data_IF_090570324638
#
_entry.id   IF_090570324638
#
_cell.length_a   1.000
_cell.length_b   1.000
_cell.length_c   1.000
_cell.angle_alpha   90.00
_cell.angle_beta   90.00
_cell.angle_gamma   90.00
#
_symmetry.space_group_name_H-M   'P 1'
#
loop_
_entity.id
_entity.type
_entity.pdbx_description
1 polymer ?
#
# COMPACT_ATOMS: atom_id res chain seq x y z
N UNK A 1 16.73 -7.16 5.87
CA UNK A 1 16.97 -6.45 4.56
C UNK A 1 18.37 -6.63 4.25
N UNK A 2 19.16 -6.20 3.35
CA UNK A 2 20.27 -5.89 3.20
C UNK A 2 20.47 -4.66 4.20
N UNK A 3 21.98 -4.60 4.46
CA UNK A 3 22.56 -3.94 5.42
C UNK A 3 22.66 -2.37 4.55
N UNK A 4 22.95 -2.77 3.02
CA UNK A 4 22.56 -1.26 2.50
C UNK A 4 21.57 -0.92 1.19
N UNK A 5 20.67 -1.51 1.91
CA UNK A 5 18.92 -1.16 1.80
C UNK A 5 18.92 -1.52 -0.24
N UNK A 6 20.02 -2.88 -0.61
CA UNK A 6 19.53 -2.74 -1.79
C UNK A 6 18.52 -3.79 -2.43
N UNK A 7 18.28 -4.27 -1.49
CA UNK A 7 16.90 -5.80 -1.59
C UNK A 7 16.69 -5.85 -0.08
N UNK A 8 15.57 -6.29 -0.65
CA UNK A 8 14.90 -7.21 0.70
C UNK A 8 15.06 -8.68 0.61
N UNK A 9 14.86 -9.18 1.99
CA UNK A 9 15.51 -10.69 1.74
C UNK A 9 13.63 -11.31 1.91
N UNK A 10 13.06 -11.91 0.84
CA UNK A 10 11.27 -11.80 1.16
C UNK A 10 10.92 -12.69 -0.39
N UNK A 11 9.99 -13.20 0.00
CA UNK A 11 9.50 -13.98 -1.21
C UNK A 11 10.83 -14.83 -1.95
N UNK A 12 10.79 -14.71 -3.41
CA UNK A 12 12.03 -15.55 -4.39
C UNK A 12 13.51 -15.38 -3.31
N UNK A 13 13.42 -14.16 -3.18
CA UNK A 13 15.03 -13.70 -1.98
C UNK A 13 15.18 -14.39 -0.54
N UNK A 14 13.82 -14.16 -0.21
CA UNK A 14 13.92 -15.15 1.34
C UNK A 14 14.76 -16.38 1.84
N UNK A 15 15.38 -16.99 0.68
CA UNK A 15 16.70 -18.40 1.07
C UNK A 15 17.79 -17.57 0.72
N UNK A 16 18.29 -16.40 0.25
CA UNK A 16 19.57 -16.29 0.55
C UNK A 16 19.77 -15.24 1.53
N UNK A 17 21.24 -15.72 1.82
CA UNK A 17 22.01 -15.54 2.91
C UNK A 17 22.84 -13.82 2.27
N UNK A 18 22.88 -13.51 1.20
CA UNK A 18 24.22 -12.70 0.77
C UNK A 18 22.93 -11.79 -0.29
N UNK A 19 23.61 -10.79 -0.28
CA UNK A 19 23.23 -9.54 -1.07
C UNK A 19 23.08 -9.79 -2.73
N UNK A 20 22.32 -10.05 -3.52
CA UNK A 20 23.02 -10.23 -5.23
C UNK A 20 23.61 -8.84 -5.80
N UNK A 21 23.59 -7.59 -5.29
CA UNK A 21 24.07 -6.09 -5.78
C UNK A 21 25.16 -6.03 -5.11
N UNK A 22 25.58 -6.22 -3.96
CA UNK A 22 26.79 -5.81 -3.01
C UNK A 22 27.38 -6.57 -2.30
N UNK A 23 27.01 -7.83 -2.51
CA UNK A 23 27.88 -9.19 -1.84
C UNK A 23 27.98 -9.04 0.05
N UNK A 24 27.05 -8.06 0.70
CA UNK A 24 26.83 -7.56 1.87
C UNK A 24 26.15 -8.94 2.08
N UNK A 25 26.67 -9.82 3.41
CA UNK A 25 25.97 -11.13 4.32
C UNK A 25 24.71 -10.16 4.78
N UNK A 26 23.64 -10.83 4.86
CA UNK A 26 22.55 -10.65 5.67
C UNK A 26 22.60 -10.54 7.04
N UNK A 27 22.08 -9.61 7.96
CA UNK A 27 22.27 -9.30 9.36
C UNK A 27 22.03 -10.68 9.90
N UNK A 28 22.61 -11.86 10.15
CA UNK A 28 22.18 -13.16 10.88
C UNK A 28 22.27 -12.49 12.58
N UNK A 29 21.67 -11.78 12.74
CA UNK A 29 20.79 -11.89 14.22
C UNK A 29 21.60 -13.06 15.24
N UNK A 30 22.66 -13.09 15.98
CA UNK A 30 22.84 -13.97 16.83
C UNK A 30 21.89 -14.31 17.61
N UNK A 31 21.73 -15.75 17.30
CA UNK A 31 20.81 -16.23 18.05
C UNK A 31 20.27 -15.69 19.81
N UNK A 32 20.17 -14.79 20.39
CA UNK A 32 19.64 -13.73 21.23
C UNK A 32 18.44 -13.67 19.95
N UNK A 33 16.89 -14.08 20.87
CA UNK A 33 16.19 -13.57 20.76
C UNK A 33 16.13 -12.16 20.58
N UNK A 34 15.66 -11.61 19.35
CA UNK A 34 14.86 -9.95 18.78
C UNK A 34 13.74 -10.08 20.03
N UNK A 35 14.20 -9.38 21.26
CA UNK A 35 12.82 -8.75 21.47
C UNK A 35 12.38 -8.34 20.11
N UNK A 36 11.25 -8.77 19.71
CA UNK A 36 10.48 -7.77 18.75
C UNK A 36 9.38 -6.96 19.94
N UNK A 37 10.28 -5.63 19.66
CA UNK A 37 9.32 -4.89 19.78
C UNK A 37 8.14 -5.13 19.81
N UNK A 38 7.26 -5.01 20.56
CA UNK A 38 6.15 -5.50 20.26
C UNK A 38 5.30 -4.40 19.47
N UNK A 39 5.19 -4.79 18.43
CA UNK A 39 4.39 -3.71 17.34
C UNK A 39 3.58 -3.67 18.24
N UNK A 40 2.74 -2.45 18.69
CA UNK A 40 2.14 -2.27 19.75
C UNK A 40 0.76 -2.89 18.73
N UNK A 41 0.00 -3.98 19.78
CA UNK A 41 -0.94 -4.41 19.07
C UNK A 41 -2.01 -2.97 19.26
N UNK A 42 -2.12 -2.30 18.43
CA UNK A 42 -2.24 -0.74 18.70
C UNK A 42 -4.06 -1.19 17.42
N UNK A 43 -4.49 -1.75 18.71
CA UNK A 43 -5.94 -1.82 17.62
C UNK A 43 -7.01 -0.62 17.25
N UNK A 44 -6.04 0.12 17.54
CA UNK A 44 -5.99 1.45 15.83
C UNK A 44 -6.29 0.59 14.35
N UNK A 45 -5.37 -0.38 14.48
CA UNK A 45 -5.54 -1.25 12.88
C UNK A 45 -7.57 -1.14 12.56
N UNK A 46 -7.98 -1.89 13.92
CA UNK A 46 -9.39 -2.37 13.90
C UNK A 46 -10.04 -1.13 14.12
N UNK A 47 -9.93 0.09 14.45
CA UNK A 47 -10.29 1.28 14.78
C UNK A 47 -10.57 1.99 13.53
N UNK A 48 -9.32 2.09 13.25
CA UNK A 48 -9.06 2.60 11.62
C UNK A 48 -9.99 2.15 10.51
N UNK A 49 -10.18 1.06 10.34
CA UNK A 49 -10.69 0.12 9.63
C UNK A 49 -12.79 -0.06 9.60
N UNK A 50 -12.62 0.14 10.97
CA UNK A 50 -14.36 0.50 11.50
C UNK A 50 -14.72 1.82 11.06
N UNK A 51 -13.96 3.05 11.49
CA UNK A 51 -14.15 4.31 11.15
C UNK A 51 -13.89 4.29 9.05
N UNK A 52 -12.85 3.87 8.73
CA UNK A 52 -12.88 4.10 7.00
C UNK A 52 -14.60 3.65 6.45
N UNK A 53 -14.21 2.08 6.52
CA UNK A 53 -15.39 1.89 5.70
C UNK A 53 -17.30 2.32 6.01
N UNK A 54 -16.89 2.89 7.10
CA UNK A 54 -18.51 3.25 7.57
C UNK A 54 -18.25 5.02 6.91
N UNK A 55 -17.30 5.26 6.89
CA UNK A 55 -17.16 6.84 5.80
C UNK A 55 -17.41 6.49 4.18
N UNK A 56 -16.48 5.19 4.05
CA UNK A 56 -16.18 4.56 2.73
C UNK A 56 -17.97 4.58 1.67
N UNK A 57 -18.63 3.80 2.83
CA UNK A 57 -20.04 3.28 2.59
C UNK A 57 -21.00 5.18 2.16
N UNK A 58 -20.53 6.15 2.41
CA UNK A 58 -21.32 7.83 2.66
C UNK A 58 -20.78 8.46 1.77
N UNK A 59 -19.51 7.72 1.65
CA UNK A 59 -18.73 8.95 0.69
C UNK A 59 -17.90 8.56 -0.75
N UNK A 60 -18.93 7.38 -0.98
CA UNK A 60 -18.68 6.32 -2.40
C UNK A 60 -19.87 7.42 -3.27
N UNK A 61 -20.92 7.82 -3.10
CA UNK A 61 -21.94 8.51 -4.08
C UNK A 61 -21.52 10.05 -4.70
N UNK A 62 -21.21 10.30 -3.72
CA UNK A 62 -20.35 11.93 -3.42
C UNK A 62 -18.86 12.05 -4.07
N UNK A 63 -18.36 11.42 -3.62
CA UNK A 63 -16.99 10.95 -4.80
C UNK A 63 -17.41 10.54 -6.20
N UNK A 64 -18.08 9.82 -6.43
CA UNK A 64 -18.34 9.56 -7.96
C UNK A 64 -19.08 11.39 -8.67
N UNK A 65 -19.77 11.62 -8.31
CA UNK A 65 -19.65 13.42 -8.64
C UNK A 65 -19.05 14.24 -8.74
N UNK A 66 -18.16 14.28 -7.77
CA UNK A 66 -16.48 15.13 -8.28
C UNK A 66 -15.58 14.28 -8.74
N UNK A 67 -15.24 12.92 -8.67
CA UNK A 67 -14.41 12.43 -9.78
C UNK A 67 -14.92 12.41 -11.44
N UNK A 68 -15.68 12.47 -11.42
CA UNK A 68 -16.61 12.48 -13.09
C UNK A 68 -16.63 14.36 -13.43
N UNK A 69 -16.29 15.30 -12.72
CA UNK A 69 -16.23 16.71 -12.96
C UNK A 69 -14.53 16.77 -13.25
N UNK A 70 -13.63 15.93 -12.85
CA UNK A 70 -12.39 16.05 -12.99
C UNK A 70 -11.96 15.17 -13.45
N UNK A 71 -11.66 15.03 -14.88
CA UNK A 71 -11.35 14.68 -16.19
C UNK A 71 -9.43 14.33 -15.92
N UNK A 72 -9.47 13.21 -15.44
CA UNK A 72 -8.01 12.66 -16.05
C UNK A 72 -7.40 11.67 -14.62
N UNK A 73 -8.03 12.29 -13.50
CA UNK A 73 -7.48 10.54 -12.94
C UNK A 73 -8.41 9.99 -11.79
N UNK A 74 -9.06 8.48 -12.15
CA UNK A 74 -10.41 7.72 -11.34
C UNK A 74 -11.12 7.52 -12.07
N UNK A 75 -10.63 8.27 -13.65
CA UNK A 75 -11.36 7.20 -14.92
C UNK A 75 -11.53 5.39 -14.61
N UNK A 76 -10.83 4.81 -14.82
CA UNK A 76 -10.36 3.49 -14.74
C UNK A 76 -11.03 2.84 -13.41
N UNK A 77 -11.27 3.80 -12.25
CA UNK A 77 -12.24 3.37 -10.75
C UNK A 77 -13.66 3.60 -11.35
N UNK A 78 -14.22 4.71 -12.06
CA UNK A 78 -15.23 4.82 -12.34
C UNK A 78 -16.13 4.13 -13.37
N UNK A 79 -14.83 3.58 -14.32
CA UNK A 79 -15.53 2.76 -15.35
C UNK A 79 -15.67 0.81 -14.50
N UNK A 80 -14.88 1.11 -13.86
CA UNK A 80 -14.88 -0.18 -12.87
C UNK A 80 -16.21 -0.38 -12.15
N UNK A 81 -16.74 0.98 -11.60
CA UNK A 81 -17.97 0.57 -10.62
C UNK A 81 -18.87 0.88 -11.48
N UNK A 82 -19.10 1.45 -12.86
CA UNK A 82 -20.06 1.47 -13.69
C UNK A 82 -20.49 0.29 -14.23
N UNK A 83 -19.38 -0.72 -14.99
CA UNK A 83 -19.49 -1.96 -14.68
C UNK A 83 -19.66 -3.22 -14.06
N UNK A 84 -20.14 -2.58 -12.72
CA UNK A 84 -20.28 -3.21 -11.62
C UNK A 84 -19.37 -4.24 -10.80
N UNK A 85 -17.82 -4.10 -11.89
CA UNK A 85 -16.98 -4.93 -11.11
C UNK A 85 -16.70 -4.50 -9.54
N UNK A 86 -16.31 -3.07 -9.46
CA UNK A 86 -16.44 -2.57 -7.77
C UNK A 86 -17.90 -2.39 -7.19
N UNK A 87 -18.03 -2.81 -6.15
CA UNK A 87 -19.85 -2.80 -5.14
C UNK A 87 -19.00 -2.07 -4.45
N UNK A 88 -19.68 -1.22 -3.29
CA UNK A 88 -19.62 -0.43 -2.39
C UNK A 88 -18.85 -1.00 -1.12
N UNK A 89 -19.19 -2.05 -0.70
CA UNK A 89 -17.95 -2.73 0.44
C UNK A 89 -16.59 -2.65 -0.47
N UNK A 90 -15.99 -2.42 -1.63
CA UNK A 90 -15.23 -3.37 -2.03
C UNK A 90 -13.96 -1.77 -2.02
N UNK A 91 -13.13 -1.86 -1.61
CA UNK A 91 -11.80 -1.13 -2.04
C UNK A 91 -10.79 -0.94 -2.76
N UNK A 92 -10.81 0.44 -3.40
CA UNK A 92 -9.89 0.94 -3.84
C UNK A 92 -8.87 1.68 -3.44
N UNK A 93 -7.54 1.00 -3.92
CA UNK A 93 -6.42 1.39 -2.93
C UNK A 93 -5.31 1.79 -4.36
N UNK A 94 -4.43 2.97 -3.94
CA UNK A 94 -3.12 3.19 -4.50
C UNK A 94 -2.42 3.22 -4.06
N UNK A 95 -0.98 2.62 -4.48
CA UNK A 95 -0.22 2.12 -3.87
C UNK A 95 1.11 3.07 -5.18
N UNK A 96 1.97 4.10 -3.80
CA UNK A 96 2.86 5.20 -3.55
C UNK A 96 4.20 4.55 -3.15
N UNK A 97 5.45 4.90 -4.32
CA UNK A 97 6.48 4.53 -3.76
C UNK A 97 6.96 5.84 -4.01
N UNK A 98 7.74 6.86 -3.05
CA UNK A 98 8.61 7.78 -3.57
C UNK A 98 10.05 8.12 -2.66
N UNK A 99 10.80 9.13 -3.13
CA UNK A 99 12.24 9.29 -2.39
C UNK A 99 11.36 10.47 -1.71
N UNK A 100 12.07 10.49 -0.19
CA UNK A 100 11.93 11.52 0.74
C UNK A 100 13.31 12.42 0.95
N UNK A 101 13.29 13.39 1.06
CA UNK A 101 14.40 14.23 1.44
C UNK A 101 13.98 14.64 3.28
N UNK A 102 14.62 13.69 4.19
CA UNK A 102 14.03 14.06 5.71
C UNK A 102 14.83 15.49 6.28
N UNK A 103 15.86 16.06 5.81
CA UNK A 103 16.87 16.72 6.11
C UNK A 103 17.24 18.15 5.21
N UNK A 104 17.47 18.90 5.25
CA UNK A 104 17.24 20.30 4.46
C UNK A 104 19.12 20.25 3.88
N UNK A 105 19.47 19.82 5.04
CA UNK A 105 21.30 19.95 4.79
C UNK A 105 22.09 18.84 5.09
N UNK A 106 21.40 17.57 4.45
CA UNK A 106 21.84 16.38 4.56
C UNK A 106 21.62 15.76 3.72
N UNK A 107 22.48 14.88 2.96
CA UNK A 107 22.00 13.34 2.27
C UNK A 107 21.83 11.85 2.78
N UNK A 108 19.67 12.28 2.71
CA UNK A 108 19.35 11.35 3.61
C UNK A 108 17.86 11.40 3.11
N UNK A 109 18.48 10.83 1.91
CA UNK A 109 17.11 9.86 1.14
C UNK A 109 16.51 8.97 1.71
N UNK A 110 15.39 8.52 2.13
CA UNK A 110 14.73 7.43 2.22
C UNK A 110 13.63 7.12 1.05
N UNK A 111 13.40 5.98 0.88
CA UNK A 111 11.98 5.68 0.13
C UNK A 111 10.75 5.36 1.13
N UNK A 112 9.41 6.09 0.90
CA UNK A 112 8.88 5.96 1.37
C UNK A 112 7.51 5.00 0.47
N UNK A 113 6.87 3.97 1.42
CA UNK A 113 5.96 2.95 0.31
C UNK A 113 4.61 3.15 1.14
N UNK A 114 3.77 3.83 0.26
CA UNK A 114 2.42 4.37 1.26
C UNK A 114 1.11 3.61 0.65
N UNK A 115 0.12 3.05 1.12
CA UNK A 115 -1.41 3.25 0.29
C UNK A 115 -2.36 4.07 0.58
N UNK A 116 -2.96 4.51 -0.59
CA UNK A 116 -3.87 5.54 -0.48
C UNK A 116 -5.30 4.74 -0.70
N UNK A 117 -6.10 5.16 0.80
CA UNK A 117 -7.55 4.67 -0.15
C UNK A 117 -8.57 5.54 -0.59
N UNK A 118 -8.89 5.78 -2.27
CA UNK A 118 -9.40 6.00 -3.19
C UNK A 118 -11.05 6.06 -2.78
N UNK A 119 -11.28 5.48 -2.19
CA UNK A 119 -12.44 5.83 -2.11
C UNK A 119 -13.31 6.71 -1.02
N UNK A 120 -12.13 7.47 0.06
CA UNK A 120 -12.14 8.78 0.19
C UNK A 120 -12.31 9.91 -0.78
N UNK A 121 -13.59 10.81 -0.28
CA UNK A 121 -13.38 12.07 -0.58
C UNK A 121 -12.13 12.94 -0.72
N UNK A 122 -11.69 13.40 -1.99
CA UNK A 122 -10.43 14.39 -2.27
C UNK A 122 -9.49 14.80 -0.85
N UNK A 123 -10.47 15.60 -0.24
CA UNK A 123 -10.41 15.84 0.99
C UNK A 123 -9.95 15.59 1.93
N UNK A 124 -10.18 13.81 1.97
CA UNK A 124 -9.95 13.04 3.20
C UNK A 124 -8.79 12.06 2.60
N UNK A 125 -8.68 11.52 1.41
CA UNK A 125 -7.88 10.32 1.36
C UNK A 125 -5.87 11.31 1.48
N UNK A 126 -5.96 12.27 1.31
CA UNK A 126 -4.42 12.70 1.75
C UNK A 126 -3.94 12.97 2.66
N UNK A 127 -5.06 13.06 3.82
CA UNK A 127 -5.37 13.59 5.38
C UNK A 127 -3.86 12.10 6.06
N UNK A 128 -3.21 12.40 6.96
CA UNK A 128 -2.13 11.48 7.60
C UNK A 128 -3.35 10.64 8.18
N UNK A 129 -4.38 10.67 8.76
CA UNK A 129 -4.87 9.70 8.98
C UNK A 129 -5.92 8.55 8.17
N UNK A 130 -5.77 8.67 7.17
CA UNK A 130 -6.04 8.30 6.34
C UNK A 130 -4.93 6.86 5.47
N UNK A 131 -3.98 7.33 5.38
CA UNK A 131 -2.82 7.47 4.53
C UNK A 131 -2.01 5.94 5.11
N UNK A 132 -2.49 4.50 4.90
CA UNK A 132 -1.59 4.01 5.62
C UNK A 132 -0.28 3.23 5.25
N UNK A 133 1.00 3.75 6.07
CA UNK A 133 2.25 3.72 5.86
C UNK A 133 2.61 2.23 5.97
N UNK A 134 3.09 1.82 4.83
CA UNK A 134 3.43 0.05 4.38
C UNK A 134 4.87 0.06 4.76
N UNK A 135 5.86 0.18 4.39
CA UNK A 135 7.21 0.43 4.92
C UNK A 135 8.05 1.78 4.70
N UNK A 136 9.46 2.31 5.55
CA UNK A 136 11.06 3.18 4.86
C UNK A 136 11.69 2.63 5.02
N UNK A 137 12.16 2.33 3.41
CA UNK A 137 13.89 2.10 3.09
C UNK A 137 14.92 2.85 3.54
N UNK A 138 15.42 2.52 4.19
CA UNK A 138 16.70 4.24 4.65
C UNK A 138 17.81 4.07 2.98
N UNK A 139 17.78 5.74 3.08
CA UNK A 139 18.94 5.76 2.28
C UNK A 139 20.48 5.90 2.66
N UNK A 140 21.59 6.42 2.56
CA UNK A 140 21.59 7.39 1.46
C UNK A 140 21.12 6.69 -0.12
N UNK A 141 21.40 5.19 0.17
CA UNK A 141 21.23 4.70 -1.73
C UNK A 141 20.05 4.23 -2.28
N UNK A 142 19.49 4.53 -3.16
CA UNK A 142 18.49 4.10 -3.95
C UNK A 142 18.54 2.44 -4.15
N UNK A 143 17.60 1.75 -3.67
CA UNK A 143 16.88 0.64 -3.63
C UNK A 143 17.52 0.16 -5.14
N UNK A 144 18.31 -1.22 -5.52
CA UNK A 144 18.67 -1.83 -6.60
C UNK A 144 17.49 -2.54 -6.74
N UNK A 145 16.81 -3.37 -5.93
CA UNK A 145 15.57 -4.36 -6.17
C UNK A 145 14.37 -3.57 -5.09
N UNK A 146 13.42 -2.63 -5.97
CA UNK A 146 12.55 -1.87 -5.42
C UNK A 146 11.31 -3.67 -5.12
N UNK A 147 11.42 -4.08 -6.19
CA UNK A 147 9.97 -5.06 -6.05
C UNK A 147 10.42 -6.23 -4.70
N UNK A 148 11.58 -6.54 -4.60
CA UNK A 148 11.61 -7.35 -3.07
C UNK A 148 11.40 -6.17 -2.27
N UNK A 149 10.94 -5.28 -1.83
CA UNK A 149 10.60 -4.59 -0.31
C UNK A 149 9.39 -4.57 -0.52
N UNK A 150 8.92 -4.77 -2.18
CA UNK A 150 7.16 -4.71 -2.37
C UNK A 150 6.56 -5.91 -2.04
N UNK A 151 7.08 -6.80 -2.79
CA UNK A 151 6.66 -8.29 -2.62
C UNK A 151 5.84 -8.52 -1.72
N UNK A 152 6.00 -8.31 -0.34
CA UNK A 152 5.08 -8.83 1.01
C UNK A 152 3.53 -7.96 1.00
N UNK A 153 3.78 -7.01 0.93
CA UNK A 153 2.56 -5.53 0.21
C UNK A 153 1.94 -6.52 -0.53
N UNK A 154 2.25 -6.62 -1.55
CA UNK A 154 1.75 -6.87 -3.07
C UNK A 154 0.88 -8.58 -2.99
N UNK A 155 2.37 -9.51 -2.18
CA UNK A 155 1.57 -10.74 -2.07
C UNK A 155 0.40 -10.85 -1.40
N UNK A 156 0.19 -10.28 -0.47
CA UNK A 156 -0.91 -10.63 0.75
C UNK A 156 -2.31 -9.38 0.29
N UNK A 157 -2.31 -8.42 -0.67
CA UNK A 157 -2.91 -8.01 -1.72
C UNK A 157 -3.61 -8.66 -2.58
N UNK A 158 -2.47 -9.67 -3.34
CA UNK A 158 -3.08 -10.53 -4.63
C UNK A 158 -3.88 -11.51 -3.95
N UNK A 159 -3.20 -11.90 -2.81
CA UNK A 159 -4.56 -13.19 -1.95
C UNK A 159 -6.18 -12.07 -1.65
N UNK A 160 -5.88 -11.23 -0.85
CA UNK A 160 -7.20 -10.57 -0.69
C UNK A 160 -8.20 -10.11 -2.22
N UNK A 161 -7.29 -9.66 -3.62
CA UNK A 161 -7.74 -9.50 -4.47
C UNK A 161 -8.36 -10.79 -4.86
N UNK A 162 -7.79 -11.59 -5.20
CA UNK A 162 -8.87 -13.11 -5.15
C UNK A 162 -9.54 -13.83 -4.70
N UNK A 163 -9.09 -13.99 -3.45
CA UNK A 163 -9.89 -14.75 -2.30
C UNK A 163 -11.31 -13.64 -1.87
N UNK A 164 -11.20 -12.86 -1.60
CA UNK A 164 -11.71 -11.55 -0.92
C UNK A 164 -11.27 -11.94 0.78
N UNK A 165 -11.77 -10.76 1.44
CA UNK A 165 -12.22 -10.41 2.74
C UNK A 165 -13.57 -10.81 3.15
N UNK A 166 -13.62 -11.80 4.42
CA UNK A 166 -14.37 -11.87 5.07
C UNK A 166 -14.52 -10.89 5.92
N UNK A 167 -15.67 -10.02 6.01
CA UNK A 167 -15.57 -8.67 7.03
C UNK A 167 -16.96 -8.97 7.67
N UNK A 168 -17.29 -8.83 9.07
CA UNK A 168 -18.09 -8.64 10.00
C UNK A 168 -18.54 -7.25 9.76
N UNK A 169 -19.27 -6.92 9.43
CA UNK A 169 -20.32 -6.04 9.70
C UNK A 169 -21.08 -5.71 11.22
N UNK A 170 -20.88 -5.30 12.09
CA UNK A 170 -21.21 -4.96 13.32
C UNK A 170 -22.29 -4.15 13.58
N UNK A 171 -22.62 -2.83 12.18
CA UNK A 171 -23.62 -2.06 12.04
C UNK A 171 -24.81 -2.94 11.74
N UNK A 172 -25.10 -3.51 10.83
CA UNK A 172 -25.56 -4.56 9.77
C UNK A 172 -25.95 -5.87 10.44
N UNK A 173 -24.94 -6.36 11.31
CA UNK A 173 -24.82 -7.48 12.39
C UNK A 173 -25.20 -8.87 10.93
N UNK A 174 -24.00 -8.63 10.06
CA UNK A 174 -23.86 -9.19 8.70
C UNK A 174 -22.73 -9.72 8.53
N UNK A 175 -22.21 -11.23 8.22
CA UNK A 175 -20.39 -11.09 7.57
C UNK A 175 -20.99 -10.54 5.96
N UNK A 176 -19.67 -9.87 5.33
CA UNK A 176 -19.76 -9.24 4.29
C UNK A 176 -18.76 -9.86 3.60
N UNK A 177 -18.78 -9.76 2.32
CA UNK A 177 -16.99 -9.98 1.21
C UNK A 177 -16.10 -8.73 0.67
N UNK A 178 -15.46 -8.39 0.84
CA UNK A 178 -14.86 -7.37 0.54
C UNK A 178 -13.34 -7.36 -0.74
N UNK A 179 -13.27 -7.29 -1.27
CA UNK A 179 -12.37 -7.16 -2.83
C UNK A 179 -11.81 -5.72 -2.31
N UNK A 180 -10.28 -5.98 -2.73
CA UNK A 180 -9.35 -5.03 -2.87
C UNK A 180 -9.27 -4.76 -4.25
N UNK A 181 -9.16 -3.80 -4.76
CA UNK A 181 -8.34 -2.93 -6.16
C UNK A 181 -7.24 -2.56 -5.76
N UNK A 182 -6.24 -2.32 -6.87
CA UNK A 182 -5.26 -1.40 -6.43
C UNK A 182 -4.42 -0.66 -7.93
N UNK A 183 -3.99 0.18 -7.79
CA UNK A 183 -3.68 1.19 -9.00
C UNK A 183 -2.51 1.46 -8.58
N UNK A 184 -1.44 0.79 -8.79
CA UNK A 184 0.03 0.92 -9.00
C UNK A 184 0.34 2.40 -9.59
N UNK A 185 0.98 3.60 -8.75
CA UNK A 185 1.59 4.69 -9.46
C UNK A 185 3.38 4.55 -9.06
N UNK A 186 4.02 4.20 -10.42
CA UNK A 186 5.66 4.30 -10.06
C UNK A 186 5.56 5.91 -10.24
N UNK A 187 6.09 6.82 -9.18
CA UNK A 187 6.79 7.94 -9.66
C UNK A 187 8.08 8.01 -9.72
N UNK A 188 8.68 7.41 -10.68
CA UNK A 188 9.74 7.91 -11.60
C UNK A 188 9.87 7.76 -13.41
N UNK A 189 9.92 9.33 -13.63
CA UNK A 189 10.03 9.80 -14.75
C UNK A 189 8.58 10.29 -15.58
N UNK A 190 8.66 11.90 -15.82
CA UNK A 190 7.67 12.49 -16.92
C UNK A 190 7.70 11.84 -18.48
N UNK A 191 7.45 10.56 -18.77
CA UNK A 191 7.21 9.92 -19.63
C UNK A 191 6.72 8.52 -19.29
N UNK A 192 5.40 8.35 -19.52
CA UNK A 192 4.12 7.22 -19.44
C UNK A 192 4.26 6.65 -18.23
N UNK A 193 3.69 7.37 -17.65
CA UNK A 193 2.90 6.29 -16.46
C UNK A 193 2.38 4.88 -16.87
N UNK A 194 2.62 3.54 -16.85
CA UNK A 194 1.95 2.42 -16.97
C UNK A 194 1.00 2.53 -16.03
N UNK A 195 -0.27 2.37 -16.15
CA UNK A 195 -1.48 2.18 -15.63
C UNK A 195 -1.63 0.63 -15.66
N UNK A 196 -1.34 -0.09 -14.36
CA UNK A 196 -1.65 -1.53 -13.95
C UNK A 196 -2.86 -1.36 -13.31
N UNK A 197 -4.41 -1.14 -14.17
CA UNK A 197 -5.21 -1.86 -13.44
C UNK A 197 -5.34 -3.47 -13.18
N UNK A 198 -4.73 -3.82 -11.85
CA UNK A 198 -5.11 -5.27 -12.01
C UNK A 198 -6.08 -5.87 -11.38
N UNK A 199 -7.45 -5.41 -11.97
CA UNK A 199 -8.78 -6.00 -11.79
C UNK A 199 -8.26 -7.89 -12.24
N UNK A 200 -9.33 -8.64 -11.43
CA UNK A 200 -9.56 -9.90 -11.77
C UNK A 200 -9.72 -10.46 -13.31
#
# INVERSE_FOLDING_TARGET
>A
MCPNFCMAYTGPYSGLDTCLYCCTPQYFLSSSPIRANKSHSDNSWCHNCRHSIALLRNATSALLQELEQNTGQGSDYLDAVRRGDVQDDDVYLMLSLDSAQLYASKQSDCWVYIWVIINLSPDKQYKKKYILSSSIISGPNKPKNIDSFLFLGIYHLSTIMCDGLSIWDAHNNCKRECHLYCKCLSCNKPSTGQNYLVAK
#
